data_IF_778709593667
#
_entry.id   IF_778709593667
#
_cell.length_a   1.000
_cell.length_b   1.000
_cell.length_c   1.000
_cell.angle_alpha   90.00
_cell.angle_beta   90.00
_cell.angle_gamma   90.00
#
_symmetry.space_group_name_H-M   'P 1'
#
loop_
_entity.id
_entity.type
_entity.pdbx_description
1 polymer ?
#
# COMPACT_ATOMS: atom_id res chain seq x y z
N UNK A 1 -0.74 6.26 11.08
CA UNK A 1 -1.17 5.60 9.89
C UNK A 1 -1.54 7.15 9.03
N UNK A 2 -1.08 7.14 8.20
CA UNK A 2 -1.76 8.69 6.92
C UNK A 2 -2.34 7.78 6.44
N UNK A 3 -3.69 8.11 5.94
CA UNK A 3 -4.77 7.53 4.73
C UNK A 3 -5.05 9.28 3.95
N UNK A 4 -6.12 8.50 2.27
CA UNK A 4 -6.42 9.47 2.23
C UNK A 4 -6.84 8.59 0.68
N UNK A 5 -8.09 9.33 0.35
CA UNK A 5 -9.19 8.59 -0.58
C UNK A 5 -9.76 10.00 -1.37
N UNK A 6 -10.40 9.34 -2.62
CA UNK A 6 -11.62 9.84 -3.61
C UNK A 6 -12.72 10.31 -2.93
N UNK A 7 -13.40 9.27 -2.05
CA UNK A 7 -14.26 9.16 -1.02
C UNK A 7 -14.46 9.06 0.26
N UNK A 8 -15.39 9.78 1.02
CA UNK A 8 -15.50 9.21 2.15
C UNK A 8 -15.34 7.97 2.42
N UNK A 9 -14.28 7.73 3.12
CA UNK A 9 -14.16 6.09 3.84
C UNK A 9 -14.00 6.08 5.01
N UNK A 10 -14.10 4.69 5.81
CA UNK A 10 -13.74 4.31 6.84
C UNK A 10 -12.70 3.48 6.94
N UNK A 11 -11.76 3.21 7.84
CA UNK A 11 -10.63 2.39 7.77
C UNK A 11 -10.67 1.76 9.30
N UNK A 12 -10.14 0.23 9.19
CA UNK A 12 -9.94 -0.44 10.53
C UNK A 12 -8.62 -1.51 10.72
N UNK A 13 -7.53 -1.48 11.37
CA UNK A 13 -6.56 -2.55 11.44
C UNK A 13 -7.22 -3.59 12.41
N UNK A 14 -7.16 -4.91 12.06
CA UNK A 14 -8.00 -5.91 12.84
C UNK A 14 -6.30 -6.55 13.74
N UNK A 15 -6.19 -7.18 14.75
CA UNK A 15 -5.45 -7.75 15.56
C UNK A 15 -4.56 -8.46 14.72
N UNK A 16 -5.01 -9.25 13.18
CA UNK A 16 -3.96 -10.21 13.09
C UNK A 16 -3.36 -8.69 11.65
N UNK A 17 -3.50 -8.03 11.59
CA UNK A 17 -2.81 -6.86 10.97
C UNK A 17 -3.05 -6.52 9.57
N UNK A 18 -4.57 -6.97 9.70
CA UNK A 18 -4.85 -6.62 8.33
C UNK A 18 -5.79 -5.34 8.00
N UNK A 19 -5.54 -4.46 6.99
CA UNK A 19 -6.02 -3.36 6.88
C UNK A 19 -7.47 -3.13 6.05
N UNK A 20 -8.71 -3.10 6.72
CA UNK A 20 -9.64 -3.33 5.92
C UNK A 20 -10.53 -1.34 5.80
N UNK A 21 -10.92 -1.24 4.26
CA UNK A 21 -11.53 -0.39 4.10
C UNK A 21 -12.86 -0.31 3.17
N UNK A 22 -13.56 0.66 3.74
CA UNK A 22 -15.06 0.29 3.29
C UNK A 22 -15.19 1.77 3.12
N UNK A 23 -15.92 2.14 1.83
CA UNK A 23 -16.76 3.07 1.40
C UNK A 23 -18.00 2.54 1.61
N UNK A 24 -18.86 3.63 2.02
CA UNK A 24 -20.04 3.26 2.18
C UNK A 24 -20.98 3.90 1.65
N UNK A 25 -21.61 3.52 0.26
CA UNK A 25 -22.62 4.24 -0.38
C UNK A 25 -21.59 4.77 -1.24
N UNK A 26 -20.40 4.30 -1.72
CA UNK A 26 -19.59 4.73 -3.21
C UNK A 26 -20.73 5.26 -3.91
N UNK A 27 -21.62 4.57 -4.62
CA UNK A 27 -22.52 4.84 -5.52
C UNK A 27 -21.42 5.05 -7.06
N UNK A 28 -20.38 4.27 -7.35
CA UNK A 28 -19.92 4.78 -8.32
C UNK A 28 -21.06 4.46 -9.56
N UNK A 29 -20.80 5.65 -10.56
CA UNK A 29 -21.72 5.54 -11.83
C UNK A 29 -21.01 4.42 -12.58
N UNK A 30 -21.74 3.80 -13.45
CA UNK A 30 -21.26 2.70 -14.41
C UNK A 30 -20.42 3.41 -15.29
N UNK A 31 -19.37 2.35 -15.85
CA UNK A 31 -17.73 2.79 -16.68
C UNK A 31 -18.40 3.48 -18.44
N UNK A 32 -19.70 2.71 -18.98
CA UNK A 32 -20.11 3.21 -19.57
C UNK A 32 -20.90 4.46 -20.11
N UNK A 33 -21.27 4.97 -18.76
CA UNK A 33 -21.90 5.97 -19.05
C UNK A 33 -21.14 7.36 -18.56
N UNK A 34 -20.17 6.42 -17.47
CA UNK A 34 -19.07 8.21 -17.20
C UNK A 34 -17.69 7.66 -16.54
N UNK A 35 -17.15 7.20 -18.10
CA UNK A 35 -15.40 6.87 -17.05
C UNK A 35 -14.97 7.25 -16.11
N UNK A 36 -15.18 9.07 -16.17
CA UNK A 36 -14.32 9.13 -14.52
C UNK A 36 -14.61 9.16 -13.48
N UNK A 37 -16.22 9.20 -13.39
CA UNK A 37 -17.36 9.19 -12.33
C UNK A 37 -17.40 7.67 -11.71
N UNK A 38 -16.77 6.28 -12.66
CA UNK A 38 -16.35 5.18 -12.54
C UNK A 38 -15.32 4.66 -11.68
N UNK A 39 -14.29 5.66 -11.34
CA UNK A 39 -13.25 5.30 -10.78
C UNK A 39 -12.84 5.92 -9.12
N UNK A 40 -12.63 5.35 -8.10
CA UNK A 40 -12.20 5.62 -7.01
C UNK A 40 -10.57 5.34 -6.92
N UNK A 41 -9.51 6.09 -5.79
CA UNK A 41 -8.81 5.71 -5.19
C UNK A 41 -8.81 6.26 -3.74
N UNK A 42 -7.44 5.31 -3.22
CA UNK A 42 -7.63 5.22 -1.44
C UNK A 42 -5.55 5.40 -2.14
N UNK A 43 -5.02 5.72 -0.74
CA UNK A 43 -3.37 5.64 -0.79
C UNK A 43 -3.03 5.57 1.17
N UNK A 44 -2.57 4.84 1.70
CA UNK A 44 -2.13 4.73 2.91
C UNK A 44 -0.41 4.67 3.51
N UNK A 45 -0.08 5.01 4.61
CA UNK A 45 0.90 4.19 5.20
C UNK A 45 0.99 3.80 6.27
N UNK A 46 1.86 2.75 6.24
CA UNK A 46 1.58 1.78 7.89
C UNK A 46 3.18 1.99 8.40
N UNK A 47 2.85 2.28 10.11
CA UNK A 47 4.32 1.80 10.12
C UNK A 47 4.46 0.33 10.61
N UNK A 48 5.72 -0.19 10.32
CA UNK A 48 6.44 -1.50 10.39
C UNK A 48 6.27 -1.71 11.72
N UNK A 49 5.95 -3.05 12.06
CA UNK A 49 6.41 -3.65 13.69
C UNK A 49 8.05 -3.37 14.09
N UNK A 50 8.43 -2.97 15.29
CA UNK A 50 9.94 -3.09 15.68
C UNK A 50 10.20 -4.36 15.81
N UNK A 51 11.77 -4.81 15.15
CA UNK A 51 12.04 -6.15 15.50
C UNK A 51 11.85 -6.54 14.16
N UNK A 52 11.63 -6.44 12.83
CA UNK A 52 11.69 -6.81 11.67
C UNK A 52 12.92 -7.33 11.53
N UNK A 53 12.96 -8.56 11.02
CA UNK A 53 14.18 -9.40 10.82
C UNK A 53 14.76 -8.50 9.42
N UNK A 54 16.51 -8.74 9.62
CA UNK A 54 17.23 -7.98 8.37
C UNK A 54 16.81 -8.88 7.24
N UNK A 55 16.50 -8.20 6.53
CA UNK A 55 16.38 -8.40 5.24
C UNK A 55 15.01 -9.06 4.72
N UNK A 56 13.73 -8.60 5.19
CA UNK A 56 12.54 -9.45 5.33
C UNK A 56 11.91 -8.41 4.14
N UNK A 57 11.40 -9.40 3.60
CA UNK A 57 10.39 -9.24 2.37
C UNK A 57 9.13 -8.76 2.98
N UNK A 58 8.47 -7.73 3.14
CA UNK A 58 6.90 -7.32 3.18
C UNK A 58 6.10 -7.76 1.69
N UNK A 59 5.23 -8.55 1.77
CA UNK A 59 4.43 -8.73 0.59
C UNK A 59 2.86 -8.52 0.91
N UNK A 60 1.96 -7.60 0.12
CA UNK A 60 0.62 -7.14 0.12
C UNK A 60 -0.05 -7.49 -0.47
N UNK A 61 -1.28 -7.84 -0.71
CA UNK A 61 -2.35 -8.13 -1.96
C UNK A 61 -3.47 -7.45 -1.25
N UNK A 62 -3.90 -6.75 -1.87
CA UNK A 62 -5.54 -6.47 -1.17
C UNK A 62 -6.63 -7.02 -2.09
N UNK A 63 -7.82 -7.62 -1.46
CA UNK A 63 -8.64 -8.04 -2.25
C UNK A 63 -9.88 -7.14 -1.69
N UNK A 64 -10.67 -6.64 -3.00
CA UNK A 64 -11.92 -5.60 -3.43
C UNK A 64 -12.92 -6.43 -3.32
N UNK A 65 -13.55 -5.96 -2.62
CA UNK A 65 -15.17 -6.36 -2.98
C UNK A 65 -16.09 -5.37 -3.10
N UNK A 66 -17.15 -5.71 -4.04
CA UNK A 66 -18.13 -4.26 -4.50
C UNK A 66 -19.61 -5.62 -4.13
N UNK A 67 -20.14 -4.96 -3.95
CA UNK A 67 -21.56 -5.66 -3.63
C UNK A 67 -21.38 -7.16 -2.49
N UNK A 68 -22.34 -7.91 -3.34
CA UNK A 68 -22.11 -8.98 -2.87
C UNK A 68 -21.39 -10.34 -4.08
N UNK A 69 -20.46 -9.86 -4.76
CA UNK A 69 -19.43 -10.03 -5.56
C UNK A 69 -18.68 -10.52 -4.60
N UNK A 70 -17.47 -11.77 -5.71
CA UNK A 70 -16.31 -12.38 -5.33
C UNK A 70 -15.03 -11.23 -5.38
N UNK A 71 -14.43 -11.46 -4.55
CA UNK A 71 -12.92 -10.44 -4.42
C UNK A 71 -12.60 -10.34 -5.54
N UNK A 72 -12.00 -9.07 -6.34
CA UNK A 72 -11.16 -8.89 -7.39
C UNK A 72 -9.61 -9.02 -6.26
N UNK A 73 -8.93 -9.94 -6.76
CA UNK A 73 -7.52 -9.68 -6.17
C UNK A 73 -6.76 -9.46 -6.94
N UNK A 74 -5.85 -7.97 -6.09
CA UNK A 74 -4.97 -7.18 -6.63
C UNK A 74 -3.61 -8.31 -6.79
N UNK A 75 -2.92 -7.78 -8.09
CA UNK A 75 -1.28 -7.74 -7.99
C UNK A 75 -0.92 -7.96 -6.25
N UNK A 76 0.33 -8.94 -6.05
CA UNK A 76 1.32 -8.57 -4.97
C UNK A 76 2.12 -7.24 -5.04
N UNK A 77 2.22 -6.66 -3.87
CA UNK A 77 3.41 -5.92 -3.90
C UNK A 77 4.42 -6.24 -2.64
N UNK A 78 5.88 -6.48 -3.22
CA UNK A 78 6.71 -6.68 -2.53
C UNK A 78 7.48 -5.55 -1.69
N UNK A 79 8.05 -5.41 -1.02
CA UNK A 79 8.69 -4.39 -0.61
C UNK A 79 10.38 -5.12 0.54
N UNK A 80 11.16 -4.86 0.12
CA UNK A 80 12.20 -5.47 0.41
C UNK A 80 12.98 -4.72 1.35
N UNK A 81 13.22 -4.95 2.96
CA UNK A 81 14.01 -4.01 3.86
C UNK A 81 15.14 -4.17 4.03
N UNK A 82 15.99 -3.30 3.08
CA UNK A 82 17.60 -3.68 3.39
C UNK A 82 17.95 -2.55 4.34
N UNK A 83 18.89 -3.47 5.59
CA UNK A 83 19.43 -2.66 6.58
C UNK A 83 20.17 -1.49 6.04
N UNK A 84 20.50 -0.62 6.62
CA UNK A 84 21.68 0.32 6.38
C UNK A 84 22.98 -0.49 7.01
N UNK A 85 24.01 -0.95 6.20
CA UNK A 85 24.95 -1.38 6.05
C UNK A 85 25.77 -0.06 6.28
N UNK A 86 27.00 -0.47 7.34
CA UNK A 86 27.82 0.05 8.24
C UNK A 86 29.08 -0.57 7.39
N UNK A 87 29.60 0.22 6.74
CA UNK A 87 31.18 -0.26 6.65
C UNK A 87 32.32 0.32 7.69
N UNK A 88 32.77 -1.20 8.50
CA UNK A 88 33.71 -0.76 9.46
C UNK A 88 35.39 -0.89 7.64
N UNK A 89 36.57 -0.41 7.98
CA UNK A 89 37.09 -0.27 7.04
C UNK A 89 37.28 0.50 5.64
N UNK A 90 36.92 1.80 5.78
CA UNK A 90 37.05 2.67 4.72
C UNK A 90 38.86 3.26 4.45
N UNK A 91 38.98 2.54 3.70
CA UNK A 91 39.87 3.37 2.73
C UNK A 91 40.06 4.26 2.58
N UNK A 92 40.88 5.51 3.08
CA UNK A 92 40.42 6.97 2.53
C UNK A 92 40.69 7.23 1.27
N UNK A 93 41.44 6.40 0.55
CA UNK A 93 41.20 6.73 -1.28
C UNK A 93 39.96 6.22 -1.95
N UNK A 94 39.03 6.02 -1.00
CA UNK A 94 37.41 5.41 -1.89
C UNK A 94 36.48 6.71 -1.64
N UNK A 95 35.88 6.94 -2.34
CA UNK A 95 34.39 7.68 -2.15
C UNK A 95 33.42 6.63 -1.97
N UNK A 96 32.81 7.56 -1.35
CA UNK A 96 31.58 6.28 -0.67
C UNK A 96 30.27 7.12 -0.88
N UNK A 97 29.60 6.82 -1.74
CA UNK A 97 27.88 7.08 -2.14
C UNK A 97 26.93 6.47 -0.78
N UNK A 98 26.63 7.29 -0.21
CA UNK A 98 25.27 7.20 0.73
C UNK A 98 23.95 7.29 0.02
N UNK A 99 23.17 6.32 0.17
CA UNK A 99 21.81 6.57 -0.28
C UNK A 99 20.71 6.70 0.90
N UNK A 100 19.71 6.97 1.14
CA UNK A 100 18.62 7.10 2.16
C UNK A 100 17.90 5.69 1.52
N UNK A 101 17.83 5.26 2.78
CA UNK A 101 16.86 3.58 2.44
C UNK A 101 15.46 4.44 3.34
N UNK A 102 14.51 5.06 2.58
CA UNK A 102 13.12 5.35 3.35
C UNK A 102 12.59 4.14 3.58
N UNK A 103 12.00 3.21 4.53
CA UNK A 103 11.01 2.39 4.58
C UNK A 103 9.83 3.50 5.01
N UNK A 104 9.33 3.41 3.50
CA UNK A 104 8.08 4.70 3.72
C UNK A 104 7.50 3.25 2.21
N UNK A 105 6.34 2.26 2.81
CA UNK A 105 5.12 1.73 2.13
C UNK A 105 4.07 2.97 1.67
N UNK A 106 3.98 3.15 0.61
CA UNK A 106 3.27 4.17 -0.26
C UNK A 106 2.15 2.98 -0.98
N UNK A 107 1.59 2.58 -0.36
CA UNK A 107 0.70 1.76 -1.47
C UNK A 107 -0.71 2.84 -2.29
N UNK A 108 -0.87 2.93 -3.45
CA UNK A 108 -1.78 3.38 -4.18
C UNK A 108 -2.45 2.31 -4.85
N UNK A 109 -4.05 2.22 -4.50
CA UNK A 109 -5.16 1.43 -4.96
C UNK A 109 -5.96 1.88 -5.95
N UNK A 110 -6.33 1.87 -6.98
CA UNK A 110 -6.71 2.24 -7.67
C UNK A 110 -8.31 1.27 -7.86
N UNK A 111 -9.50 1.83 -7.54
CA UNK A 111 -10.68 0.99 -7.89
C UNK A 111 -11.65 1.46 -8.86
N UNK A 112 -12.34 0.50 -9.57
CA UNK A 112 -12.96 0.76 -10.66
C UNK A 112 -14.21 0.08 -10.53
N UNK A 113 -15.60 0.87 -11.07
CA UNK A 113 -16.95 -0.22 -10.65
C UNK A 113 -16.71 -0.72 -12.43
N UNK A 114 -17.57 -2.18 -12.31
CA UNK A 114 -17.39 -2.98 -13.16
C UNK A 114 -18.40 -2.52 -13.76
N UNK A 115 -17.77 -3.28 -15.30
CA UNK A 115 -19.62 -2.75 -16.52
C UNK A 115 -20.30 -3.30 -16.07
#
# INVERSE_FOLDING_TARGET
MNFSASHAASWSISGSGVLTIRFDDINLVDSFTNNLASQGYFAYTVRLKDNLVANATLSNTANIYFDFNQAIVTNTVQNNLALPISASNLNRDHKIYLYPSQPATISHCEVKSLP
#
